data_IF_819430628750
#
_entry.id   IF_819430628750
#
_cell.length_a   1.000
_cell.length_b   1.000
_cell.length_c   1.000
_cell.angle_alpha   90.00
_cell.angle_beta   90.00
_cell.angle_gamma   90.00
#
_symmetry.space_group_name_H-M   'P 1'
#
loop_
_entity.id
_entity.type
_entity.pdbx_description
1 polymer ?
#
# COMPACT_ATOMS: atom_id res chain seq x y z
N UNK A 1 47.20 20.33 -11.96
CA UNK A 1 49.02 20.20 -12.98
C UNK A 1 49.28 21.32 -13.73
N UNK A 2 48.45 22.13 -14.39
CA UNK A 2 48.57 23.14 -15.46
C UNK A 2 49.55 24.21 -14.25
N UNK A 3 49.11 24.77 -13.45
CA UNK A 3 49.50 25.74 -12.83
C UNK A 3 51.05 25.21 -12.15
N UNK A 4 51.12 24.12 -11.69
CA UNK A 4 52.61 23.43 -10.98
C UNK A 4 53.84 23.39 -12.36
N UNK A 5 53.54 22.75 -13.31
CA UNK A 5 54.47 22.75 -14.44
C UNK A 5 54.97 24.82 -14.81
N UNK A 6 54.25 25.20 -14.52
CA UNK A 6 54.33 26.59 -15.14
C UNK A 6 55.31 27.58 -14.19
N UNK A 7 54.67 26.96 -12.72
CA UNK A 7 55.31 27.60 -11.87
C UNK A 7 56.44 26.87 -11.83
N UNK A 8 57.33 25.68 -12.17
CA UNK A 8 58.39 25.36 -11.45
C UNK A 8 59.37 25.88 -12.78
N UNK A 9 59.16 25.96 -14.13
CA UNK A 9 59.87 26.69 -15.37
C UNK A 9 59.97 27.97 -14.90
N UNK A 10 59.01 29.13 -14.46
CA UNK A 10 59.09 30.44 -13.91
C UNK A 10 60.52 30.54 -12.60
N UNK A 11 60.49 29.39 -11.02
CA UNK A 11 61.62 29.31 -11.01
C UNK A 11 62.44 28.97 -11.53
N UNK A 12 62.56 28.04 -11.99
CA UNK A 12 64.00 27.79 -12.88
C UNK A 12 64.76 28.92 -13.79
N UNK A 13 63.42 29.57 -14.40
CA UNK A 13 64.10 30.73 -15.26
C UNK A 13 64.93 32.37 -14.33
N UNK A 14 63.92 32.28 -13.39
CA UNK A 14 63.98 33.61 -12.03
C UNK A 14 65.32 32.64 -11.88
N UNK A 15 65.89 31.40 -11.32
CA UNK A 15 66.85 31.04 -10.17
C UNK A 15 67.67 31.42 -11.48
N UNK A 16 68.01 31.29 -12.59
CA UNK A 16 69.17 31.63 -13.61
C UNK A 16 69.16 33.09 -13.89
N UNK A 17 68.04 33.53 -14.08
CA UNK A 17 68.41 35.30 -13.62
C UNK A 17 69.08 35.62 -12.71
N UNK A 18 68.38 35.67 -11.36
CA UNK A 18 69.19 35.81 -9.74
C UNK A 18 70.41 35.22 -10.07
N UNK A 19 71.26 34.50 -10.59
CA UNK A 19 72.33 33.89 -10.56
C UNK A 19 73.31 34.64 -11.78
N UNK A 20 72.55 34.92 -12.92
CA UNK A 20 73.22 35.99 -13.73
C UNK A 20 73.71 37.31 -13.01
N UNK A 21 72.74 37.83 -12.51
CA UNK A 21 72.99 39.39 -11.85
C UNK A 21 74.05 38.94 -11.06
N UNK A 22 74.48 37.93 -10.12
CA UNK A 22 75.06 38.25 -8.76
C UNK A 22 76.52 38.02 -9.59
N UNK A 23 76.52 37.62 -10.34
CA UNK A 23 78.02 36.88 -11.35
C UNK A 23 78.30 38.41 -12.04
N UNK A 24 77.62 39.32 -12.40
CA UNK A 24 77.73 40.29 -13.40
C UNK A 24 78.23 41.53 -12.39
N UNK A 25 77.81 41.40 -10.99
CA UNK A 25 78.28 42.06 -10.33
C UNK A 25 79.60 42.01 -9.46
N UNK A 26 80.27 40.65 -10.00
CA UNK A 26 81.73 40.13 -9.38
C UNK A 26 82.93 40.34 -9.81
N UNK A 27 82.92 40.72 -11.04
CA UNK A 27 84.34 40.50 -11.96
C UNK A 27 84.44 41.74 -13.00
N UNK A 28 85.48 42.09 -13.48
CA UNK A 28 86.98 42.79 -13.90
C UNK A 28 87.89 42.46 -14.27
N UNK A 29 87.67 41.96 -15.78
CA UNK A 29 89.02 41.61 -16.18
C UNK A 29 87.96 40.82 -17.39
N UNK A 30 89.17 40.17 -18.57
CA UNK A 30 89.03 39.69 -19.77
C UNK A 30 88.21 38.19 -20.03
N UNK A 31 87.86 37.67 -18.16
CA UNK A 31 87.13 36.83 -18.51
C UNK A 31 85.64 36.78 -18.56
N UNK A 32 84.99 38.32 -18.13
CA UNK A 32 83.83 38.66 -18.34
C UNK A 32 83.33 39.03 -19.91
N UNK A 33 84.18 39.05 -21.09
CA UNK A 33 83.36 38.95 -21.82
C UNK A 33 82.96 37.68 -22.70
N UNK A 34 83.38 36.70 -22.07
CA UNK A 34 83.25 35.09 -22.61
C UNK A 34 82.01 34.41 -21.81
N UNK A 35 82.13 34.90 -20.56
CA UNK A 35 80.86 34.86 -19.53
C UNK A 35 79.64 35.77 -20.19
N UNK A 36 79.86 36.70 -20.91
CA UNK A 36 78.07 37.84 -21.37
C UNK A 36 78.27 36.95 -22.38
N UNK A 37 78.88 36.14 -23.18
CA UNK A 37 78.47 35.77 -24.53
C UNK A 37 77.88 34.53 -24.25
N UNK A 38 77.99 33.79 -23.25
CA UNK A 38 77.60 32.78 -22.46
C UNK A 38 76.52 32.57 -22.06
N UNK A 39 75.88 33.69 -21.13
CA UNK A 39 74.83 34.02 -20.45
C UNK A 39 73.87 34.14 -21.42
N UNK A 40 74.40 35.23 -22.81
CA UNK A 40 73.78 35.89 -23.68
C UNK A 40 73.36 34.01 -24.53
N UNK A 41 74.10 33.75 -24.66
CA UNK A 41 73.29 31.93 -25.47
C UNK A 41 72.29 31.30 -24.44
N UNK A 42 72.41 31.37 -23.43
CA UNK A 42 71.48 30.93 -22.40
C UNK A 42 70.75 31.72 -21.96
N UNK A 43 69.82 32.84 -22.25
CA UNK A 43 69.00 33.46 -22.33
C UNK A 43 68.37 33.46 -23.10
N UNK A 44 68.99 33.25 -24.74
CA UNK A 44 68.36 33.05 -25.97
C UNK A 44 67.68 31.63 -25.47
N UNK A 45 68.28 30.41 -25.20
CA UNK A 45 67.72 29.14 -25.27
C UNK A 45 66.42 29.33 -24.30
N UNK A 46 66.89 29.86 -23.28
CA UNK A 46 65.56 29.59 -22.17
C UNK A 46 64.32 30.63 -22.68
N UNK A 47 64.74 31.90 -23.52
CA UNK A 47 63.87 32.11 -23.99
C UNK A 47 62.58 31.17 -25.08
N UNK A 48 63.37 30.64 -26.25
CA UNK A 48 62.79 29.82 -26.87
C UNK A 48 61.97 28.33 -26.31
N UNK A 49 62.93 27.84 -25.42
CA UNK A 49 62.18 26.77 -24.23
C UNK A 49 61.01 27.27 -23.72
N UNK A 50 61.44 28.47 -23.58
CA UNK A 50 59.89 28.91 -23.02
C UNK A 50 58.87 29.50 -23.45
N UNK A 51 59.11 29.66 -24.93
CA UNK A 51 57.78 30.12 -26.10
C UNK A 51 57.56 28.77 -26.56
N UNK A 52 58.54 27.39 -26.43
CA UNK A 52 57.71 26.30 -26.67
C UNK A 52 56.79 25.61 -25.56
N UNK A 53 57.36 25.69 -24.16
CA UNK A 53 56.52 25.26 -23.31
C UNK A 53 54.79 26.02 -23.33
N UNK A 54 55.31 27.48 -23.52
CA UNK A 54 54.10 28.25 -23.72
C UNK A 54 52.78 27.65 -25.01
N UNK A 55 52.99 27.56 -25.98
CA UNK A 55 52.77 27.39 -27.19
C UNK A 55 52.22 25.73 -27.11
N UNK A 56 52.66 24.64 -26.42
CA UNK A 56 52.71 23.34 -26.18
C UNK A 56 51.51 23.46 -24.88
N UNK A 57 51.49 24.27 -23.90
CA UNK A 57 50.57 24.22 -23.20
C UNK A 57 49.20 25.04 -23.64
N UNK A 58 49.91 25.59 -24.43
CA UNK A 58 47.95 26.63 -25.18
C UNK A 58 47.80 25.29 -25.92
N UNK A 59 48.41 24.77 -26.64
CA UNK A 59 47.69 23.73 -27.78
C UNK A 59 46.98 22.69 -26.66
N UNK A 60 47.64 22.13 -25.47
CA UNK A 60 47.15 21.63 -24.88
C UNK A 60 45.91 21.68 -24.08
N UNK A 61 45.69 23.11 -23.43
CA UNK A 61 44.77 23.20 -22.74
C UNK A 61 43.55 23.56 -24.19
N UNK A 62 43.54 23.92 -25.42
CA UNK A 62 42.74 24.37 -26.55
C UNK A 62 42.19 22.49 -26.62
N UNK A 63 43.02 21.53 -26.61
CA UNK A 63 42.71 20.20 -27.35
C UNK A 63 41.81 19.99 -25.98
N UNK A 64 42.01 20.08 -24.89
CA UNK A 64 41.76 19.64 -23.63
C UNK A 64 39.40 20.58 -23.43
N UNK A 65 39.63 21.68 -23.95
CA UNK A 65 38.79 22.66 -23.94
C UNK A 65 37.66 22.14 -24.81
N UNK A 66 38.52 21.54 -26.10
CA UNK A 66 37.26 20.58 -27.46
C UNK A 66 36.82 19.65 -26.80
N UNK A 67 37.49 18.93 -26.00
CA UNK A 67 37.06 17.37 -25.60
C UNK A 67 35.83 17.86 -24.52
N UNK A 68 35.93 19.14 -23.38
CA UNK A 68 35.13 18.83 -22.66
C UNK A 68 33.51 19.79 -23.74
N UNK A 69 33.95 20.55 -24.50
CA UNK A 69 32.66 21.03 -25.35
C UNK A 69 32.10 19.96 -25.81
N UNK A 70 32.77 18.79 -27.02
CA UNK A 70 32.45 17.83 -27.39
C UNK A 70 32.03 16.53 -26.25
N UNK A 71 31.93 16.18 -25.17
CA UNK A 71 31.61 16.01 -23.96
C UNK A 71 30.06 16.54 -23.64
N UNK A 72 29.94 17.69 -23.37
CA UNK A 72 28.81 18.46 -23.50
C UNK A 72 27.87 18.43 -24.13
N UNK A 73 28.13 18.39 -25.51
CA UNK A 73 27.50 18.59 -26.77
C UNK A 73 26.92 17.02 -26.75
N UNK A 74 26.71 16.00 -26.46
CA UNK A 74 26.82 14.46 -26.45
C UNK A 74 26.14 14.30 -25.58
N UNK A 75 26.16 14.83 -23.76
CA UNK A 75 25.40 14.88 -23.07
C UNK A 75 24.45 15.63 -23.25
N UNK A 76 24.44 16.74 -24.02
CA UNK A 76 22.58 17.38 -23.99
C UNK A 76 22.14 16.44 -24.87
N UNK A 77 22.88 16.20 -26.06
CA UNK A 77 21.64 15.30 -26.98
C UNK A 77 21.05 13.99 -26.38
N UNK A 78 21.71 13.30 -25.43
CA UNK A 78 21.38 12.58 -25.11
C UNK A 78 20.58 12.52 -23.93
N UNK A 79 20.83 13.81 -22.85
CA UNK A 79 19.39 14.24 -22.26
C UNK A 79 18.06 14.10 -23.12
N UNK A 80 18.40 15.08 -24.02
CA UNK A 80 17.58 15.32 -25.46
C UNK A 80 16.67 14.18 -25.26
N UNK A 81 17.26 13.36 -26.04
CA UNK A 81 16.61 11.96 -26.28
C UNK A 81 15.90 10.86 -25.16
N UNK A 82 16.58 11.45 -23.75
CA UNK A 82 16.32 10.87 -22.74
C UNK A 82 14.73 11.48 -22.73
N UNK A 83 14.75 12.74 -22.64
CA UNK A 83 13.09 13.37 -22.51
C UNK A 83 12.01 13.36 -23.10
N UNK A 84 12.73 12.84 -24.55
CA UNK A 84 11.89 12.69 -25.73
C UNK A 84 11.15 11.47 -25.52
N UNK A 85 11.74 10.43 -24.57
CA UNK A 85 11.07 8.97 -24.61
C UNK A 85 10.55 8.98 -23.34
N UNK A 86 11.25 9.82 -22.38
CA UNK A 86 9.87 9.63 -21.12
C UNK A 86 8.45 10.35 -21.49
N UNK A 87 8.59 11.50 -22.69
CA UNK A 87 7.39 11.99 -22.91
C UNK A 87 6.94 10.98 -23.59
N UNK A 88 7.11 10.08 -24.82
CA UNK A 88 6.27 9.39 -25.54
C UNK A 88 5.84 8.17 -24.35
N UNK A 89 6.19 7.71 -23.38
CA UNK A 89 5.84 7.07 -22.34
C UNK A 89 5.54 7.39 -21.42
N UNK A 90 5.17 8.68 -21.25
CA UNK A 90 4.02 9.40 -20.54
C UNK A 90 2.79 9.41 -21.19
N UNK A 91 3.25 9.68 -22.79
CA UNK A 91 1.46 10.44 -23.52
C UNK A 91 1.02 8.68 -23.69
N UNK A 92 1.78 7.47 -24.05
CA UNK A 92 1.35 6.60 -23.96
C UNK A 92 0.33 5.45 -23.19
N UNK A 93 1.43 5.64 -21.95
CA UNK A 93 0.33 5.57 -20.75
C UNK A 93 -1.31 6.42 -20.23
N UNK A 94 -1.10 7.55 -20.81
CA UNK A 94 -2.17 8.13 -20.52
C UNK A 94 -3.08 7.81 -21.37
N UNK A 95 -3.34 7.72 -22.66
CA UNK A 95 -3.78 7.07 -23.60
C UNK A 95 -4.17 5.36 -23.15
N UNK A 96 -3.57 4.62 -22.55
CA UNK A 96 -3.89 3.07 -22.05
C UNK A 96 -4.11 3.92 -20.91
N UNK A 97 -4.52 4.63 -20.29
CA UNK A 97 -5.45 4.73 -19.00
C UNK A 97 -6.54 5.97 -19.44
N UNK A 98 -6.56 6.19 -20.44
CA UNK A 98 -8.01 7.12 -20.98
C UNK A 98 -8.61 5.62 -21.49
N UNK A 99 -8.38 4.62 -22.25
CA UNK A 99 -8.48 3.14 -22.83
C UNK A 99 -9.31 2.81 -21.50
N UNK A 100 -8.54 1.99 -21.04
CA UNK A 100 -8.96 1.42 -19.85
C UNK A 100 -10.11 1.70 -18.85
N UNK A 101 -10.06 3.32 -18.02
CA UNK A 101 -11.30 3.75 -18.27
C UNK A 101 -12.83 3.74 -18.95
N UNK A 102 -12.35 3.83 -20.50
CA UNK A 102 -13.55 3.50 -21.08
C UNK A 102 -13.91 2.85 -20.55
N UNK A 103 -12.75 1.47 -20.81
CA UNK A 103 -13.78 -0.01 -20.48
C UNK A 103 -14.52 -0.41 -19.41
N UNK A 104 -13.79 0.49 -18.29
CA UNK A 104 -14.50 0.30 -16.93
C UNK A 104 -15.75 0.81 -17.10
N UNK A 105 -15.85 1.89 -17.97
CA UNK A 105 -17.63 2.81 -17.56
C UNK A 105 -18.51 1.66 -18.60
N UNK A 106 -17.88 1.45 -19.48
CA UNK A 106 -18.76 0.12 -20.93
C UNK A 106 -19.15 -0.87 -19.91
N UNK A 107 -18.37 -1.63 -19.18
CA UNK A 107 -18.69 -2.45 -18.03
C UNK A 107 -19.63 -2.37 -16.60
N UNK A 108 -19.40 -1.24 -16.21
CA UNK A 108 -20.71 -0.48 -15.18
C UNK A 108 -21.64 -0.04 -15.86
N UNK A 109 -21.63 0.25 -16.79
CA UNK A 109 -23.08 0.60 -17.76
C UNK A 109 -23.56 -1.21 -17.94
N UNK A 110 -23.17 -2.03 -18.27
CA UNK A 110 -23.16 -3.34 -18.17
C UNK A 110 -23.98 -3.63 -17.54
N UNK A 111 -23.15 -3.50 -15.71
CA UNK A 111 -24.23 -4.28 -14.61
C UNK A 111 -24.86 -3.67 -14.33
N UNK A 112 -25.15 -2.02 -14.68
CA UNK A 112 -26.49 -1.22 -14.47
C UNK A 112 -27.17 -1.93 -14.96
N UNK A 113 -27.59 -2.04 -16.60
CA UNK A 113 -28.12 -2.57 -17.21
C UNK A 113 -28.77 -4.55 -16.80
N UNK A 114 -27.67 -4.94 -16.39
CA UNK A 114 -27.98 -6.44 -16.37
C UNK A 114 -29.06 -6.47 -15.05
N UNK A 115 -28.37 -5.31 -13.79
CA UNK A 115 -29.41 -5.28 -12.20
C UNK A 115 -30.59 -4.32 -12.59
N UNK A 116 -30.51 -3.75 -13.76
CA UNK A 116 -32.25 -3.22 -14.03
C UNK A 116 -32.96 -4.51 -14.36
N UNK A 117 -32.22 -5.23 -15.41
CA UNK A 117 -33.21 -6.43 -15.69
C UNK A 117 -33.49 -7.38 -15.41
N UNK A 118 -32.48 -7.98 -13.65
CA UNK A 118 -32.90 -8.47 -12.47
C UNK A 118 -34.21 -7.70 -12.01
N UNK A 119 -33.98 -6.96 -11.15
CA UNK A 119 -34.90 -5.85 -10.91
C UNK A 119 -36.36 -5.98 -11.38
N UNK A 120 -36.31 -5.57 -12.85
CA UNK A 120 -37.68 -6.06 -13.76
C UNK A 120 -37.80 -7.68 -13.81
N UNK A 121 -36.74 -8.27 -13.78
CA UNK A 121 -37.44 -9.49 -13.59
C UNK A 121 -38.36 -9.83 -12.80
N UNK A 122 -39.71 -10.03 -12.64
CA UNK A 122 -40.36 -10.75 -11.79
C UNK A 122 -40.42 -11.91 -11.55
N UNK A 123 -39.82 -13.00 -11.03
CA UNK A 123 -39.95 -14.52 -10.57
C UNK A 123 -40.96 -14.39 -10.14
N UNK A 124 -41.75 -14.76 -10.80
CA UNK A 124 -43.49 -15.21 -10.39
C UNK A 124 -43.01 -16.68 -9.51
N UNK A 125 -43.35 -16.21 -8.29
CA UNK A 125 -43.30 -17.47 -7.26
C UNK A 125 -44.18 -18.70 -7.41
N UNK A 126 -45.06 -18.83 -8.44
CA UNK A 126 -45.59 -20.27 -8.62
C UNK A 126 -45.03 -20.72 -9.67
N UNK A 127 -43.71 -20.29 -10.74
CA UNK A 127 -42.88 -20.81 -11.62
C UNK A 127 -42.14 -22.42 -10.64
N UNK A 128 -41.76 -22.07 -10.02
CA UNK A 128 -40.80 -23.26 -9.23
C UNK A 128 -41.68 -24.51 -8.94
N UNK A 129 -42.99 -24.08 -8.24
CA UNK A 129 -43.97 -24.97 -7.05
C UNK A 129 -44.61 -25.84 -9.20
N UNK A 130 -44.94 -24.97 -9.67
CA UNK A 130 -45.66 -25.24 -11.60
C UNK A 130 -44.27 -26.97 -11.87
N UNK A 131 -42.94 -26.46 -11.70
CA UNK A 131 -42.03 -27.40 -11.63
C UNK A 131 -41.97 -28.09 -11.57
N UNK A 132 -41.97 -28.34 -10.13
CA UNK A 132 -41.97 -29.45 -9.04
C UNK A 132 -43.38 -30.26 -9.27
N UNK A 133 -44.20 -29.73 -9.90
CA UNK A 133 -45.16 -30.42 -9.56
C UNK A 133 -45.54 -31.27 -10.71
N UNK A 134 -45.05 -30.71 -12.11
CA UNK A 134 -44.90 -31.45 -13.25
C UNK A 134 -43.89 -32.27 -13.42
N UNK A 135 -42.67 -32.20 -12.74
CA UNK A 135 -41.67 -33.22 -12.90
C UNK A 135 -41.21 -34.29 -11.40
N UNK A 136 -42.26 -33.37 -10.24
CA UNK A 136 -42.11 -34.64 -8.94
C UNK A 136 -43.61 -35.06 -8.52
N UNK A 137 -43.77 -35.70 -7.94
CA UNK A 137 -44.92 -35.90 -7.11
C UNK A 137 -44.71 -35.27 -5.69
N UNK A 138 -44.47 -34.45 -5.61
CA UNK A 138 -44.28 -33.17 -3.99
C UNK A 138 -45.81 -33.39 -3.47
N UNK A 139 -46.02 -33.86 -2.29
CA UNK A 139 -46.52 -33.77 -1.41
C UNK A 139 -47.12 -32.48 -0.27
N UNK A 140 -47.59 -31.80 0.12
CA UNK A 140 -46.94 -30.66 1.31
C UNK A 140 -48.13 -29.68 1.28
N UNK A 141 -47.70 -28.21 2.14
CA UNK A 141 -48.45 -27.02 1.73
C UNK A 141 -47.87 -26.40 0.78
N UNK A 142 -48.66 -26.31 -0.22
CA UNK A 142 -48.06 -25.40 -1.66
C UNK A 142 -48.48 -24.10 -1.11
N UNK A 143 -49.11 -23.41 -0.21
CA UNK A 143 -49.12 -21.91 -0.17
C UNK A 143 -47.82 -22.01 0.88
N UNK A 144 -48.02 -22.60 1.73
CA UNK A 144 -46.65 -21.95 2.54
C UNK A 144 -45.32 -22.35 1.56
N UNK A 145 -44.99 -23.27 1.05
CA UNK A 145 -43.68 -23.07 -0.23
C UNK A 145 -44.05 -22.04 -1.14
N UNK A 146 -44.58 -21.68 -1.40
CA UNK A 146 -45.08 -20.34 -2.12
C UNK A 146 -44.36 -19.15 -1.35
N UNK A 147 -45.14 -19.10 -0.03
CA UNK A 147 -44.64 -17.95 0.80
C UNK A 147 -43.15 -17.89 1.07
N UNK A 148 -42.94 -18.86 1.33
CA UNK A 148 -41.89 -19.43 1.43
C UNK A 148 -40.29 -19.28 0.52
N UNK A 149 -41.05 -18.75 -0.77
CA UNK A 149 -40.47 -18.51 -2.33
C UNK A 149 -40.47 -17.08 -2.32
N UNK A 150 -41.71 -16.70 -2.02
CA UNK A 150 -41.62 -15.03 -1.62
C UNK A 150 -41.42 -14.54 -1.09
N UNK A 151 -40.51 -14.62 0.50
CA UNK A 151 -39.75 -14.52 0.90
C UNK A 151 -38.52 -14.50 0.71
N UNK A 152 -37.95 -15.76 0.11
CA UNK A 152 -36.50 -15.40 -0.31
C UNK A 152 -36.49 -14.87 -1.62
N UNK A 153 -37.30 -14.44 -2.44
CA UNK A 153 -37.17 -13.42 -3.49
C UNK A 153 -37.21 -11.46 -3.34
N UNK A 154 -37.67 -11.66 -1.90
CA UNK A 154 -37.86 -10.37 -1.46
C UNK A 154 -36.75 -10.12 0.00
N UNK A 155 -35.63 -11.23 -0.05
CA UNK A 155 -34.42 -10.94 1.17
C UNK A 155 -34.81 -10.78 2.13
N UNK A 156 -35.96 -11.81 2.50
CA UNK A 156 -36.43 -11.48 3.89
C UNK A 156 -37.22 -12.73 4.82
N UNK A 157 -36.22 -12.27 6.00
CA UNK A 157 -36.06 -13.93 6.70
C UNK A 157 -37.63 -14.27 6.78
N UNK A 158 -38.02 -15.83 7.16
CA UNK A 158 -38.64 -16.22 7.03
C UNK A 158 -39.57 -16.38 9.07
N UNK A 159 -40.70 -16.25 9.43
CA UNK A 159 -40.68 -16.28 10.76
C UNK A 159 -39.89 -16.78 11.45
N UNK A 160 -39.60 -16.63 12.75
CA UNK A 160 -38.88 -18.01 13.95
C UNK A 160 -40.02 -19.02 14.45
N UNK A 161 -41.52 -18.73 13.97
CA UNK A 161 -42.56 -19.80 14.44
C UNK A 161 -42.66 -20.42 13.41
N UNK A 162 -41.50 -20.42 12.45
CA UNK A 162 -42.25 -21.71 10.98
C UNK A 162 -40.87 -22.96 11.24
N UNK A 163 -41.75 -23.91 11.57
CA UNK A 163 -40.71 -25.49 11.61
C UNK A 163 -41.05 -25.61 10.03
N UNK A 164 -40.00 -25.70 9.64
CA UNK A 164 -40.62 -27.26 8.03
C UNK A 164 -39.72 -28.49 8.47
N UNK A 165 -40.62 -29.68 8.51
CA UNK A 165 -40.17 -30.96 7.99
C UNK A 165 -40.56 -31.34 6.74
N UNK A 166 -39.20 -32.00 6.64
CA UNK A 166 -39.01 -32.38 5.01
C UNK A 166 -39.32 -33.73 5.07
N UNK A 167 -39.64 -34.78 4.51
CA UNK A 167 -40.29 -36.10 4.45
C UNK A 167 -40.29 -36.85 3.23
N UNK A 168 -38.72 -37.38 2.80
CA UNK A 168 -38.73 -38.16 1.99
C UNK A 168 -38.68 -39.50 2.16
N UNK A 169 -40.18 -39.65 1.29
CA UNK A 169 -40.50 -41.33 1.12
C UNK A 169 -40.40 -42.03 -0.41
N UNK A 170 -40.09 -43.05 -0.78
CA UNK A 170 -40.73 -43.95 -1.73
C UNK A 170 -41.74 -43.93 -2.42
N UNK A 171 -41.88 -43.92 -3.20
CA UNK A 171 -43.23 -43.91 -4.17
C UNK A 171 -44.28 -44.82 -3.94
N UNK A 172 -43.53 -46.24 -3.55
CA UNK A 172 -44.46 -47.26 -3.22
C UNK A 172 -45.17 -47.16 -1.82
N UNK A 173 -44.44 -46.33 -1.07
CA UNK A 173 -45.01 -46.79 0.30
C UNK A 173 -45.61 -45.20 0.94
N UNK A 174 -46.48 -44.71 -0.21
CA UNK A 174 -47.38 -43.38 0.57
C UNK A 174 -48.63 -44.22 0.22
N UNK A 175 -48.80 -43.49 2.34
CA UNK A 175 -50.39 -43.94 2.52
C UNK A 175 -51.43 -42.77 2.79
N UNK A 176 -51.07 -41.62 2.64
CA UNK A 176 -52.00 -40.92 3.23
C UNK A 176 -52.47 -39.52 1.87
N UNK A 177 -53.63 -39.32 2.07
CA UNK A 177 -54.49 -38.45 0.47
C UNK A 177 -53.68 -37.14 1.11
N UNK A 178 -53.37 -36.47 0.54
CA UNK A 178 -52.35 -35.31 0.53
C UNK A 178 -53.27 -33.76 -0.30
N UNK A 179 -53.25 -32.49 0.73
CA UNK A 179 -53.97 -31.38 -0.23
C UNK A 179 -53.89 -31.24 -1.62
N UNK A 180 -54.47 -31.77 -2.97
CA UNK A 180 -54.37 -31.00 -4.21
C UNK A 180 -53.44 -29.91 -4.44
N UNK A 181 -52.68 -30.05 -6.12
CA UNK A 181 -52.37 -28.61 -5.78
C UNK A 181 -53.21 -27.58 -6.46
N UNK A 182 -53.02 -26.17 -6.02
CA UNK A 182 -54.24 -25.73 -6.27
C UNK A 182 -54.23 -25.42 -8.10
N UNK A 183 -55.34 -25.16 -8.91
CA UNK A 183 -55.71 -24.90 -9.72
C UNK A 183 -55.23 -23.56 -9.79
N UNK A 184 -54.28 -22.89 -11.50
CA UNK A 184 -54.17 -21.63 -11.85
C UNK A 184 -55.18 -21.08 -11.58
N UNK A 185 -56.36 -21.03 -11.64
CA UNK A 185 -57.22 -20.02 -11.73
C UNK A 185 -58.02 -19.89 -9.82
N UNK A 186 -57.29 -21.00 -9.11
CA UNK A 186 -57.50 -19.95 -7.38
C UNK A 186 -56.20 -19.56 -7.00
N UNK A 187 -54.91 -19.04 -7.56
CA UNK A 187 -53.85 -19.11 -6.90
C UNK A 187 -53.73 -17.59 -6.51
N UNK A 188 -53.54 -17.20 -5.33
CA UNK A 188 -53.16 -15.55 -5.29
C UNK A 188 -52.56 -14.82 -6.41
N UNK A 189 -53.35 -13.87 -6.57
CA UNK A 189 -52.60 -12.98 -7.59
C UNK A 189 -51.16 -12.42 -7.64
N UNK A 190 -50.31 -12.31 -8.39
CA UNK A 190 -49.06 -11.61 -7.73
C UNK A 190 -49.64 -10.15 -7.42
N UNK A 191 -49.45 -9.96 -6.16
CA UNK A 191 -49.97 -8.71 -5.22
C UNK A 191 -49.27 -7.62 -5.73
N UNK A 192 -49.82 -6.51 -6.97
CA UNK A 192 -49.21 -5.24 -7.32
C UNK A 192 -49.89 -4.62 -5.90
N UNK A 193 -48.82 -4.23 -5.09
CA UNK A 193 -48.28 -3.07 -4.00
C UNK A 193 -49.80 -2.43 -3.96
N UNK A 194 -50.57 -2.80 -2.58
CA UNK A 194 -51.18 -1.78 -2.23
C UNK A 194 -51.50 -2.42 -0.53
N UNK A 195 -51.18 -1.81 0.19
CA UNK A 195 -51.18 -1.71 2.00
C UNK A 195 -52.85 -2.79 2.08
N UNK A 196 -52.70 -3.46 2.54
CA UNK A 196 -54.40 -4.13 2.99
C UNK A 196 -53.73 -4.92 4.36
N UNK A 197 -54.32 -4.59 5.58
CA UNK A 197 -54.27 -5.63 6.78
C UNK A 197 -55.56 -6.70 6.38
N UNK A 198 -54.87 -7.97 6.03
CA UNK A 198 -55.83 -8.92 6.25
C UNK A 198 -55.55 -9.87 7.37
N UNK A 199 -56.74 -9.99 8.46
CA UNK A 199 -57.03 -10.39 9.62
C UNK A 199 -57.17 -12.15 9.16
N UNK A 200 -55.90 -12.48 9.46
CA UNK A 200 -56.54 -13.93 9.73
C UNK A 200 -57.17 -14.59 10.97
N UNK A 201 -58.01 -15.05 11.12
CA UNK A 201 -58.99 -15.35 12.26
C UNK A 201 -58.50 -17.03 12.25
N UNK A 202 -57.89 -17.49 13.24
CA UNK A 202 -57.68 -18.74 13.60
C UNK A 202 -58.23 -19.21 13.94
N UNK A 203 -58.94 -21.03 13.80
CA UNK A 203 -59.83 -21.33 14.26
C UNK A 203 -58.36 -22.64 15.35
N UNK A 204 -58.42 -22.02 16.77
CA UNK A 204 -58.15 -22.71 17.65
C UNK A 204 -58.79 -24.21 18.14
N UNK A 205 -58.48 -25.08 17.73
CA UNK A 205 -59.16 -26.42 18.76
C UNK A 205 -58.32 -26.92 19.72
N UNK A 206 -59.43 -26.67 20.67
CA UNK A 206 -58.94 -26.16 22.49
C UNK A 206 -58.84 -27.97 22.66
N UNK A 207 -57.77 -28.15 23.19
CA UNK A 207 -57.37 -29.44 24.12
C UNK A 207 -56.74 -29.15 25.34
N UNK A 208 -57.02 -29.76 26.72
CA UNK A 208 -57.14 -29.48 27.84
C UNK A 208 -55.85 -30.52 29.04
N UNK A 209 -54.93 -29.01 28.98
CA UNK A 209 -54.59 -30.20 30.51
C UNK A 209 -54.23 -29.05 31.82
N UNK A 210 -54.45 -29.32 32.68
CA UNK A 210 -54.62 -28.71 34.19
C UNK A 210 -53.18 -28.78 34.47
N UNK A 211 -52.65 -27.66 35.15
CA UNK A 211 -51.53 -27.39 36.21
C UNK A 211 -51.87 -26.31 36.83
N UNK A 212 -52.34 -26.23 38.27
CA UNK A 212 -52.59 -25.43 39.10
C UNK A 212 -51.67 -24.75 39.54
N UNK A 213 -51.66 -23.30 40.21
CA UNK A 213 -51.39 -22.61 41.83
C UNK A 213 -49.88 -22.18 40.73
N UNK A 214 -49.23 -21.12 41.55
CA UNK A 214 -50.00 -19.88 42.25
C UNK A 214 -49.92 -18.82 42.62
N UNK A 215 -50.04 -17.39 43.25
CA UNK A 215 -50.38 -16.12 43.18
C UNK A 215 -49.57 -15.14 43.73
N UNK A 216 -49.46 -14.53 43.78
CA UNK A 216 -48.66 -12.88 44.57
C UNK A 216 -47.09 -13.20 44.40
N UNK A 217 -46.42 -11.85 44.24
CA UNK A 217 -47.13 -10.26 44.56
C UNK A 217 -46.28 -9.20 44.22
N UNK A 218 -46.72 -8.15 43.85
CA UNK A 218 -45.90 -6.83 44.07
C UNK A 218 -44.27 -6.83 45.08
N UNK A 219 -43.23 -5.55 44.78
CA UNK A 219 -42.73 -4.98 45.93
C UNK A 219 -41.35 -4.46 45.12
N UNK A 220 -41.58 -2.56 44.61
CA UNK A 220 -40.00 -1.61 44.76
C UNK A 220 -39.00 -1.71 44.62
N UNK A 221 -38.65 -1.25 43.74
CA UNK A 221 -37.45 -0.27 43.62
C UNK A 221 -36.66 -0.33 45.03
N UNK A 222 -35.05 -0.60 44.46
CA UNK A 222 -33.96 0.14 45.05
C UNK A 222 -32.79 0.33 44.26
N UNK A 223 -32.00 1.43 44.16
CA UNK A 223 -31.30 1.88 43.37
C UNK A 223 -29.74 1.60 44.22
N UNK A 224 -28.62 1.43 43.44
CA UNK A 224 -27.27 1.28 43.63
C UNK A 224 -26.75 1.91 42.73
N UNK A 225 -26.27 3.11 43.25
CA UNK A 225 -24.61 3.64 42.33
C UNK A 225 -23.38 3.33 42.82
N UNK A 226 -22.72 3.17 41.92
CA UNK A 226 -21.06 2.78 42.22
C UNK A 226 -20.67 3.34 41.09
N UNK A 227 -20.20 4.76 40.85
CA UNK A 227 -19.16 5.77 41.07
C UNK A 227 -17.99 5.49 39.83
N UNK A 228 -17.87 6.47 39.30
CA UNK A 228 -16.70 6.89 38.22
C UNK A 228 -15.77 7.60 39.23
N UNK A 229 -14.12 6.71 38.45
CA UNK A 229 -12.70 8.28 38.57
C UNK A 229 -12.87 9.07 37.48
N UNK A 230 -12.94 9.92 37.47
CA UNK A 230 -12.08 11.36 37.05
C UNK A 230 -11.63 11.69 35.79
N UNK A 231 -12.29 11.94 35.11
CA UNK A 231 -11.99 12.99 33.85
C UNK A 231 -10.23 13.93 34.40
N UNK A 232 -9.34 14.00 34.21
CA UNK A 232 -8.42 14.99 33.78
C UNK A 232 -8.56 15.78 32.21
N UNK A 233 -8.85 16.79 32.31
CA UNK A 233 -9.27 17.60 31.07
C UNK A 233 -7.64 18.75 31.19
N UNK A 234 -7.26 18.65 30.05
CA UNK A 234 -5.71 19.94 30.27
C UNK A 234 -6.07 20.63 29.05
N UNK A 235 -6.36 21.48 28.77
CA UNK A 235 -6.42 22.43 27.68
C UNK A 235 -5.47 22.20 26.19
N UNK A 236 -6.92 22.78 25.26
CA UNK A 236 -5.94 23.36 23.60
C UNK A 236 -4.69 23.94 23.86
N UNK A 237 -3.62 23.29 23.47
CA UNK A 237 -2.56 24.29 22.57
C UNK A 237 -1.99 23.05 21.69
N UNK A 238 -1.13 23.83 20.49
CA UNK A 238 -1.20 22.89 18.96
C UNK A 238 0.20 22.26 19.55
N UNK A 239 0.08 20.81 19.93
CA UNK A 239 1.26 19.78 20.45
C UNK A 239 1.78 20.08 19.51
N UNK A 240 3.82 20.34 19.23
CA UNK A 240 3.86 19.77 18.31
C UNK A 240 4.36 18.05 18.59
N UNK A 241 3.79 17.77 17.65
CA UNK A 241 4.36 16.16 17.85
C UNK A 241 5.23 15.92 18.43
N UNK A 242 6.60 15.44 19.13
CA UNK A 242 7.18 15.15 19.97
C UNK A 242 7.71 13.52 18.61
N UNK A 243 8.09 13.77 17.81
CA UNK A 243 8.51 12.48 16.65
C UNK A 243 9.36 11.21 17.44
N UNK A 244 9.15 10.01 17.54
CA UNK A 244 10.22 8.87 18.07
C UNK A 244 10.95 8.67 16.59
N UNK A 245 12.52 8.75 16.35
CA UNK A 245 12.96 8.99 15.79
C UNK A 245 13.71 7.71 15.44
N UNK A 246 13.72 7.02 16.78
CA UNK A 246 14.04 5.84 16.92
C UNK A 246 13.99 4.98 18.13
N UNK A 247 13.71 3.12 18.10
CA UNK A 247 13.74 2.72 19.23
C UNK A 247 14.64 2.86 20.32
N UNK A 248 14.14 2.53 21.80
CA UNK A 248 15.08 2.69 22.84
C UNK A 248 16.08 1.94 22.58
N UNK A 249 15.77 0.57 22.11
CA UNK A 249 17.10 -0.94 22.23
C UNK A 249 17.45 -1.28 20.83
N UNK A 250 17.72 -0.46 20.33
CA UNK A 250 18.32 -0.44 19.27
C UNK A 250 19.54 -1.54 18.35
N UNK A 251 19.11 -2.69 17.54
CA UNK A 251 20.15 -3.42 17.78
C UNK A 251 20.49 -3.83 16.30
N UNK A 252 20.76 -2.81 15.02
CA UNK A 252 20.90 -3.17 13.82
C UNK A 252 21.23 -4.26 13.70
N UNK A 253 20.64 -5.34 12.85
CA UNK A 253 20.76 -6.75 11.70
C UNK A 253 21.58 -6.56 10.77
N UNK A 254 22.06 -7.38 10.81
CA UNK A 254 23.40 -7.16 9.20
C UNK A 254 22.09 -8.04 7.64
N UNK A 255 21.22 -7.95 7.79
CA UNK A 255 20.18 -8.57 6.78
C UNK A 255 19.70 -7.16 5.80
N UNK A 256 19.74 -7.45 4.51
CA UNK A 256 19.29 -5.95 4.08
C UNK A 256 17.68 -6.39 4.03
N UNK A 257 16.93 -5.58 3.11
CA UNK A 257 15.30 -5.62 3.10
C UNK A 257 15.16 -6.16 1.54
N UNK A 258 14.16 -6.33 1.45
CA UNK A 258 13.94 -6.79 -0.20
C UNK A 258 14.13 -5.58 -1.08
N UNK A 259 14.76 -5.90 -2.28
CA UNK A 259 14.89 -4.87 -3.50
C UNK A 259 13.41 -4.36 -4.27
N UNK A 260 13.38 -2.82 -4.08
CA UNK A 260 11.82 -2.17 -4.40
C UNK A 260 11.25 -2.97 -5.27
N UNK A 261 12.05 -3.49 -6.54
CA UNK A 261 11.03 -4.17 -8.23
C UNK A 261 11.15 -5.79 -7.86
N UNK A 262 11.87 -6.06 -6.18
CA UNK A 262 11.43 -7.76 -5.84
C UNK A 262 9.80 -8.11 -6.16
N UNK A 263 9.79 -9.20 -6.75
CA UNK A 263 8.14 -9.81 -7.32
C UNK A 263 7.95 -10.08 -5.70
N UNK A 264 6.43 -10.07 -5.34
CA UNK A 264 6.18 -10.58 -3.98
C UNK A 264 5.92 -12.09 -4.23
N UNK A 265 6.30 -12.86 -3.37
CA UNK A 265 6.16 -13.99 -3.99
C UNK A 265 4.36 -14.82 -3.83
N UNK A 266 3.71 -14.16 -3.35
CA UNK A 266 2.19 -14.48 -3.17
C UNK A 266 1.75 -13.48 -3.85
N UNK A 267 0.57 -13.17 -5.19
CA UNK A 267 -0.14 -12.71 -5.57
C UNK A 267 -1.07 -11.77 -4.46
N UNK A 268 -1.78 -11.19 -4.90
CA UNK A 268 -2.23 -10.12 -4.12
C UNK A 268 -3.81 -11.11 -3.67
N UNK A 269 -4.58 -11.56 -4.81
CA UNK A 269 -5.35 -12.11 -4.68
C UNK A 269 -5.64 -13.44 -4.37
N UNK A 270 -3.89 -14.48 -4.20
CA UNK A 270 -3.82 -15.53 -3.10
C UNK A 270 -3.77 -15.03 -1.90
N UNK A 271 -3.29 -13.96 -1.20
CA UNK A 271 -2.54 -12.99 -0.16
C UNK A 271 -4.27 -13.11 0.74
N UNK A 272 -5.34 -12.78 -0.21
CA UNK A 272 -6.46 -12.56 0.11
C UNK A 272 -7.18 -14.36 0.56
N UNK A 273 -7.14 -14.69 0.05
CA UNK A 273 -7.83 -16.11 0.46
C UNK A 273 -7.26 -16.81 1.64
N UNK A 274 -5.75 -16.47 1.75
CA UNK A 274 -5.41 -16.92 2.90
C UNK A 274 -5.48 -16.38 4.49
N UNK A 275 -6.57 -15.19 4.58
CA UNK A 275 -6.98 -14.93 5.50
C UNK A 275 -8.27 -15.72 6.14
N UNK A 276 -8.35 -15.51 7.13
CA UNK A 276 -8.76 -16.49 8.55
C UNK A 276 -10.75 -15.37 8.17
N UNK A 277 -11.38 -16.19 8.04
CA UNK A 277 -12.88 -15.84 7.68
C UNK A 277 -13.02 -14.51 8.48
N UNK A 278 -13.58 -13.46 7.89
CA UNK A 278 -13.91 -12.31 8.42
C UNK A 278 -12.92 -10.92 8.64
N UNK A 279 -11.66 -11.56 8.30
CA UNK A 279 -10.32 -10.49 8.30
C UNK A 279 -10.54 -9.68 6.96
N UNK A 280 -11.07 -8.30 7.36
CA UNK A 280 -10.92 -7.76 5.53
C UNK A 280 -8.83 -7.08 5.33
N UNK A 281 -8.69 -7.86 4.37
CA UNK A 281 -7.07 -7.36 4.01
C UNK A 281 -6.55 -5.54 4.42
N UNK A 282 -7.73 -5.14 4.33
CA UNK A 282 -7.58 -3.31 4.13
C UNK A 282 -7.49 -2.92 5.77
N UNK A 283 -7.80 -3.99 6.94
CA UNK A 283 -7.80 -3.69 8.22
C UNK A 283 -6.81 -3.99 8.91
N UNK A 284 -6.03 -5.37 8.27
CA UNK A 284 -4.79 -5.86 8.85
C UNK A 284 -3.32 -5.20 8.69
N UNK A 285 -2.49 -5.34 9.62
CA UNK A 285 -1.82 -4.50 10.22
C UNK A 285 -0.50 -4.49 8.79
N UNK A 286 0.11 -3.29 8.17
CA UNK A 286 0.75 -3.37 7.04
C UNK A 286 2.19 -4.15 7.27
N UNK A 287 2.86 -4.61 7.78
CA UNK A 287 3.95 -5.19 8.06
C UNK A 287 3.46 -6.82 8.30
N UNK A 288 2.55 -6.99 8.73
CA UNK A 288 1.58 -8.75 8.84
C UNK A 288 1.06 -8.68 7.14
N UNK A 289 0.68 -7.81 6.03
CA UNK A 289 0.45 -7.88 4.94
C UNK A 289 1.72 -7.97 4.22
N UNK A 290 2.93 -7.14 4.25
CA UNK A 290 4.04 -7.53 3.78
C UNK A 290 4.80 -8.70 4.21
N UNK A 291 4.73 -9.36 5.25
CA UNK A 291 5.03 -10.93 5.52
C UNK A 291 4.15 -12.28 4.78
N UNK A 292 3.08 -11.85 4.70
CA UNK A 292 1.62 -12.55 3.83
C UNK A 292 2.31 -12.31 2.22
N UNK A 293 2.87 -11.60 2.17
CA UNK A 293 3.66 -11.31 0.11
C UNK A 293 4.44 -12.10 0.03
N UNK A 294 5.38 -11.56 1.42
CA UNK A 294 6.22 -12.31 1.16
C UNK A 294 6.28 -14.05 1.15
N UNK A 295 5.18 -14.61 1.59
CA UNK A 295 4.78 -15.98 1.71
C UNK A 295 4.60 -16.59 2.88
N UNK A 296 4.69 -16.16 3.79
CA UNK A 296 3.88 -16.15 5.17
C UNK A 296 2.39 -16.79 5.02
N UNK A 297 1.99 -17.84 5.92
CA UNK A 297 0.57 -17.82 6.34
C UNK A 297 0.41 -17.24 7.07
N UNK A 298 -1.02 -16.58 7.46
CA UNK A 298 -1.61 -15.41 8.27
C UNK A 298 -1.13 -15.94 9.68
N UNK A 299 -1.39 -16.90 10.33
CA UNK A 299 -0.94 -16.72 11.06
C UNK A 299 0.36 -17.56 11.90
N UNK A 300 1.33 -17.49 10.79
CA UNK A 300 3.01 -17.62 10.75
C UNK A 300 3.42 -15.99 10.51
N UNK A 301 2.60 -15.43 9.92
CA UNK A 301 3.34 -13.95 9.95
C UNK A 301 2.38 -13.36 11.11
N UNK A 302 1.80 -13.66 11.53
CA UNK A 302 1.24 -12.56 13.42
C UNK A 302 1.81 -13.12 14.38
N UNK A 303 2.17 -14.30 14.43
CA UNK A 303 3.29 -15.07 15.17
C UNK A 303 4.60 -14.01 14.86
N UNK A 304 5.34 -14.63 13.83
CA UNK A 304 6.53 -13.86 13.18
C UNK A 304 6.97 -12.47 13.56
N UNK A 305 5.62 -11.55 13.14
CA UNK A 305 5.66 -10.43 13.37
C UNK A 305 5.54 -9.80 15.04
N UNK A 306 4.77 -10.44 15.77
CA UNK A 306 4.76 -10.36 16.92
C UNK A 306 5.81 -10.91 18.09
N UNK A 307 6.90 -11.84 17.35
CA UNK A 307 7.99 -12.60 18.63
C UNK A 307 9.19 -11.32 17.91
N UNK A 308 10.31 -11.23 19.05
CA UNK A 308 11.27 -10.31 19.21
C UNK A 308 12.32 -11.11 18.28
N UNK A 309 12.08 -10.82 16.91
CA UNK A 309 13.04 -11.29 15.64
C UNK A 309 13.28 -10.11 14.63
N UNK A 310 14.20 -10.55 13.98
CA UNK A 310 14.23 -9.53 12.58
C UNK A 310 13.02 -9.93 11.59
N UNK A 311 12.21 -9.16 11.21
CA UNK A 311 11.07 -8.84 10.30
C UNK A 311 11.28 -8.34 8.74
N UNK A 312 12.66 -7.11 8.69
CA UNK A 312 12.66 -6.53 7.47
C UNK A 312 13.37 -6.97 6.13
N UNK A 313 13.47 -7.90 6.45
CA UNK A 313 13.87 -9.04 5.36
C UNK A 313 12.91 -9.28 4.43
N UNK A 314 11.83 -9.35 5.00
CA UNK A 314 10.64 -9.70 4.62
C UNK A 314 9.82 -8.94 3.83
N UNK A 315 10.23 -7.58 3.95
CA UNK A 315 9.34 -5.97 3.84
C UNK A 315 10.49 -5.82 2.30
N UNK A 316 9.61 -4.84 1.54
CA UNK A 316 10.21 -4.35 0.13
C UNK A 316 10.30 -2.83 0.98
N UNK A 317 12.07 -2.28 0.52
CA UNK A 317 12.50 -0.93 0.87
C UNK A 317 11.53 0.08 0.64
N UNK A 318 11.00 0.20 -0.46
CA UNK A 318 9.44 1.36 0.14
C UNK A 318 8.23 1.26 0.69
N UNK A 319 8.25 -0.03 0.96
CA UNK A 319 7.36 0.05 2.04
C UNK A 319 8.26 -0.37 3.39
N UNK A 320 8.86 -0.73 3.96
CA UNK A 320 9.64 -0.36 5.00
C UNK A 320 9.47 0.80 5.58
N UNK A 321 10.24 1.97 4.40
CA UNK A 321 10.12 3.47 4.88
C UNK A 321 8.62 3.76 4.80
N UNK A 322 7.57 3.67 4.27
CA UNK A 322 6.61 3.59 4.85
C UNK A 322 5.99 3.38 6.14
N UNK A 323 5.98 2.30 7.00
CA UNK A 323 5.58 1.83 7.99
C UNK A 323 6.85 2.37 9.59
N UNK A 324 7.87 2.39 8.81
CA UNK A 324 8.86 3.70 9.56
C UNK A 324 8.27 5.03 10.20
N UNK A 325 7.89 5.50 8.59
CA UNK A 325 7.46 7.33 9.05
C UNK A 325 6.05 7.23 9.74
N UNK A 326 5.75 6.25 9.35
CA UNK A 326 3.79 6.15 10.12
C UNK A 326 4.47 5.72 11.79
N UNK A 327 5.50 4.88 12.12
CA UNK A 327 5.16 4.18 13.45
C UNK A 327 6.47 5.45 14.09
N UNK A 328 7.24 6.46 13.68
CA UNK A 328 8.24 7.41 14.15
C UNK A 328 6.86 8.37 14.61
N UNK A 329 6.16 8.63 13.50
CA UNK A 329 5.33 9.66 13.69
C UNK A 329 4.22 9.22 14.84
N UNK A 330 3.44 8.27 15.08
CA UNK A 330 2.29 7.72 15.97
C UNK A 330 3.40 7.28 17.17
N UNK A 331 4.71 7.51 17.80
CA UNK A 331 5.56 7.15 18.53
C UNK A 331 5.29 5.69 18.86
N UNK A 332 5.11 4.68 17.65
CA UNK A 332 5.26 3.03 17.92
C UNK A 332 6.65 2.86 17.53
N UNK A 333 7.74 3.17 18.31
CA UNK A 333 8.99 2.60 17.72
C UNK A 333 9.57 2.06 19.04
N UNK A 334 8.78 1.71 19.73
CA UNK A 334 8.95 0.80 21.38
C UNK A 334 7.98 -0.14 21.22
N UNK A 335 6.99 -0.35 20.89
CA UNK A 335 5.63 -0.99 20.77
C UNK A 335 5.56 -2.22 19.66
N UNK A 336 6.86 -2.48 18.90
CA UNK A 336 6.55 -3.43 17.64
C UNK A 336 8.22 -3.96 17.73
N UNK A 337 8.40 -5.56 17.78
CA UNK A 337 9.79 -6.12 18.56
C UNK A 337 10.57 -6.15 17.45
N UNK A 338 10.18 -6.06 16.24
CA UNK A 338 10.89 -6.54 14.91
C UNK A 338 11.51 -5.10 14.65
N UNK A 339 11.69 -4.12 15.18
CA UNK A 339 11.97 -2.97 14.31
C UNK A 339 13.38 -2.64 15.10
N UNK A 340 13.67 -2.94 16.45
CA UNK A 340 15.01 -2.47 16.95
C UNK A 340 16.18 -3.89 15.74
N UNK A 341 15.78 -4.28 14.91
CA UNK A 341 16.62 -4.95 14.17
C UNK A 341 16.64 -4.14 13.07
N UNK A 342 16.10 -3.06 12.99
CA UNK A 342 16.30 -2.72 11.02
C UNK A 342 17.50 -1.80 10.80
N UNK A 343 18.19 -2.03 10.13
CA UNK A 343 19.18 -1.50 9.54
C UNK A 343 19.11 0.42 9.68
N UNK A 344 20.23 1.13 10.33
CA UNK A 344 19.97 2.42 11.01
C UNK A 344 19.95 3.48 9.10
N UNK A 345 20.28 2.95 7.96
CA UNK A 345 20.08 3.97 7.08
C UNK A 345 18.57 4.02 6.29
N UNK A 346 17.65 2.90 6.86
CA UNK A 346 16.55 3.17 6.63
C UNK A 346 15.65 3.83 7.48
N UNK A 347 16.16 4.13 8.43
CA UNK A 347 15.94 5.16 9.61
C UNK A 347 16.14 6.48 8.99
N UNK A 348 17.38 6.68 8.79
CA UNK A 348 17.47 8.21 7.99
C UNK A 348 16.91 9.03 6.86
N UNK A 349 16.68 7.49 6.21
CA UNK A 349 15.54 7.15 4.80
C UNK A 349 14.49 7.89 5.54
N UNK A 350 13.60 7.27 6.53
CA UNK A 350 12.31 7.40 6.94
C UNK A 350 12.43 8.84 7.44
N UNK A 351 13.68 9.75 7.91
CA UNK A 351 13.63 11.15 8.41
C UNK A 351 13.75 11.67 7.59
N UNK A 352 14.36 11.74 6.33
CA UNK A 352 14.01 13.01 5.41
C UNK A 352 12.76 12.58 4.81
N UNK A 353 12.28 11.82 4.56
CA UNK A 353 11.06 11.27 4.13
C UNK A 353 9.70 12.70 5.33
N UNK A 354 10.24 12.20 6.79
CA UNK A 354 9.17 12.61 7.39
C UNK A 354 9.54 14.55 7.53
N UNK A 355 10.84 14.93 7.07
CA UNK A 355 11.19 16.29 7.57
C UNK A 355 10.62 16.67 5.99
N UNK A 356 10.58 16.08 4.78
CA UNK A 356 10.21 16.85 4.02
C UNK A 356 8.27 16.22 3.27
N UNK A 357 7.97 15.76 3.84
CA UNK A 357 6.41 16.04 4.05
C UNK A 357 5.70 16.14 4.97
N UNK A 358 4.97 17.32 4.97
CA UNK A 358 4.18 17.74 6.22
C UNK A 358 2.94 17.15 5.86
N UNK A 359 2.68 16.06 5.32
CA UNK A 359 1.09 14.95 5.66
C UNK A 359 1.48 14.22 6.38
N UNK A 360 0.00 14.65 7.31
CA UNK A 360 -0.15 13.37 8.32
C UNK A 360 -0.36 11.54 8.19
N UNK A 361 0.98 11.05 8.54
CA UNK A 361 0.99 9.31 7.80
C UNK A 361 0.01 8.74 8.44
N UNK A 362 -0.78 7.70 7.77
CA UNK A 362 -1.39 6.75 8.38
C UNK A 362 -1.18 6.00 10.11
N UNK A 363 -2.42 6.12 10.51
CA UNK A 363 -2.05 5.57 11.84
C UNK A 363 -1.63 3.76 11.95
N UNK A 364 -0.79 4.00 13.02
CA UNK A 364 0.14 2.65 13.26
C UNK A 364 -1.34 2.09 14.39
N UNK A 365 -1.80 0.98 14.39
CA UNK A 365 -2.68 0.21 15.22
C UNK A 365 -1.63 -0.84 15.89
N UNK A 366 -2.74 -1.55 16.76
CA UNK A 366 -1.95 -2.05 17.66
C UNK A 366 -1.95 -3.69 16.76
N UNK A 367 -1.56 -4.72 17.48
CA UNK A 367 -1.16 -5.81 16.44
C UNK A 367 -2.57 -6.99 17.21
N UNK A 368 -3.01 -6.64 18.65
CA UNK A 368 -3.90 -7.22 18.98
C UNK A 368 -5.41 -7.04 18.96
N UNK A 369 -5.17 -5.55 18.05
CA UNK A 369 -6.80 -4.87 18.11
C UNK A 369 -7.03 -5.86 16.41
N UNK A 370 -7.72 -6.98 16.47
CA UNK A 370 -8.67 -7.06 14.89
C UNK A 370 -9.54 -6.24 14.83
N UNK A 371 -9.91 -5.22 15.54
CA UNK A 371 -11.19 -4.29 14.91
C UNK A 371 -10.79 -2.83 15.70
N UNK A 372 -10.09 -2.06 14.40
CA UNK A 372 -9.51 -1.00 14.35
C UNK A 372 -10.90 0.24 15.06
N UNK A 373 -10.69 0.66 16.14
CA UNK A 373 -11.68 1.94 16.61
C UNK A 373 -10.11 2.54 17.08
N UNK A 374 -10.40 3.99 16.65
CA UNK A 374 -9.28 5.06 17.21
C UNK A 374 -9.25 5.35 18.57
#
# INVERSE_FOLDING_TARGET
>A
MIVSGVSEHLDRGLGAYRNMRSLADSQQGFTATQEVVDTRRKYKELKRTWKFTCDYWFLEAQEALGKVDDAESKYKVALGEQKTRYQDDIDSLESEKAQLKARLADSEAQVRILKSRLELATVDPWKFPDFLQEHTDFTGNWERLHDLFNLCIKDSKPPESWDTVINVTAMDKRKAAAAPYPEKSTRMPPSSGSGSSVVLKFWISRDSRKSQGSKNGQGSRKSRDSEVPKTQSNSASPQVHKVQRRPKDHQPGRDSVRRAGEKTVVSKEAAHTMLPGGVVWKEVRPDVRQAILAGLKYDTAMEWIGSDRAAHRHFRQPQLIKMLVSMMYWRRLDRTPWRKYVPEAYYETADERLDRCGDVPPPWGNLDDPHGVP
#
